data_IF_858412456336
#
_entry.id   IF_858412456336
#
_cell.length_a   1.000
_cell.length_b   1.000
_cell.length_c   1.000
_cell.angle_alpha   90.00
_cell.angle_beta   90.00
_cell.angle_gamma   90.00
#
_symmetry.space_group_name_H-M   'P 1'
#
loop_
_entity.id
_entity.type
_entity.pdbx_description
1 polymer ?
#
# COMPACT_ATOMS: atom_id res chain seq x y z
N UNK A 1 11.04 73.22 -0.07
CA UNK A 1 10.65 71.84 -0.13
C UNK A 1 12.13 71.45 -0.01
N UNK A 2 11.73 69.74 0.49
CA UNK A 2 12.59 68.89 0.77
C UNK A 2 12.91 68.75 2.23
N UNK A 3 12.20 68.27 2.75
CA UNK A 3 12.05 67.73 4.33
C UNK A 3 11.46 66.92 4.87
N UNK A 4 10.19 66.51 4.00
CA UNK A 4 8.66 65.76 4.18
C UNK A 4 8.62 64.44 3.72
N UNK A 5 9.56 63.73 2.60
CA UNK A 5 9.14 62.95 1.76
C UNK A 5 10.16 61.31 2.37
N UNK A 6 11.03 61.35 2.92
CA UNK A 6 12.38 60.22 3.78
C UNK A 6 11.53 59.56 4.53
N UNK A 7 10.72 60.44 5.49
CA UNK A 7 9.93 59.63 6.53
C UNK A 7 8.91 58.23 6.46
N UNK A 8 8.11 58.51 5.17
CA UNK A 8 7.33 58.12 5.06
C UNK A 8 7.90 56.20 4.51
N UNK A 9 8.76 56.45 3.68
CA UNK A 9 9.72 55.08 3.27
C UNK A 9 10.45 54.35 3.85
N UNK A 10 10.76 55.22 5.34
CA UNK A 10 11.22 53.85 6.05
C UNK A 10 10.44 53.30 6.91
N UNK A 11 9.06 53.94 7.45
CA UNK A 11 8.15 53.25 7.88
C UNK A 11 7.19 52.10 7.05
N UNK A 12 7.37 52.26 5.94
CA UNK A 12 6.62 51.01 5.01
C UNK A 12 7.99 50.16 4.49
N UNK A 13 9.18 49.79 4.60
CA UNK A 13 10.07 49.14 5.10
C UNK A 13 10.66 47.93 6.28
N UNK A 14 10.05 48.83 6.90
CA UNK A 14 10.15 48.17 8.31
C UNK A 14 8.83 47.27 8.58
N UNK A 15 7.90 47.32 8.22
CA UNK A 15 6.72 46.16 8.08
C UNK A 15 7.05 45.20 6.96
N UNK A 16 8.07 45.23 6.25
CA UNK A 16 8.00 43.82 5.36
C UNK A 16 8.96 42.52 6.03
N UNK A 17 9.66 43.18 6.93
CA UNK A 17 10.99 42.36 7.82
C UNK A 17 10.47 41.34 8.77
N UNK A 18 9.19 41.35 9.16
CA UNK A 18 8.28 40.59 10.27
C UNK A 18 7.63 39.97 9.37
N UNK A 19 7.87 39.71 8.25
CA UNK A 19 6.56 38.02 7.76
C UNK A 19 8.09 36.95 8.33
N UNK A 20 7.45 35.98 9.06
CA UNK A 20 8.50 34.81 9.18
C UNK A 20 8.96 34.18 8.17
N UNK A 21 10.32 34.76 7.56
CA UNK A 21 10.75 33.64 7.16
C UNK A 21 10.36 31.98 7.89
N UNK A 22 9.39 31.68 7.03
CA UNK A 22 9.00 29.99 7.81
C UNK A 22 9.76 29.19 7.11
N UNK A 23 11.35 29.57 7.40
CA UNK A 23 11.85 27.77 7.67
C UNK A 23 10.78 27.45 8.91
N UNK A 24 10.14 25.76 8.49
CA UNK A 24 9.54 25.95 9.42
C UNK A 24 9.68 25.51 10.88
N UNK A 25 9.35 26.03 11.59
CA UNK A 25 9.43 25.62 12.78
C UNK A 25 8.59 24.25 13.09
N UNK A 26 9.61 23.36 13.16
CA UNK A 26 8.73 22.12 13.96
C UNK A 26 7.91 22.43 15.34
N UNK A 27 6.57 21.77 15.37
CA UNK A 27 6.08 21.87 17.09
C UNK A 27 6.22 19.82 16.85
N UNK A 28 6.02 19.74 18.40
CA UNK A 28 5.64 18.40 18.92
C UNK A 28 4.54 18.36 19.74
N UNK A 29 3.82 17.13 19.81
CA UNK A 29 3.52 17.04 21.20
C UNK A 29 3.72 14.72 21.59
N UNK A 30 2.81 14.78 22.62
CA UNK A 30 3.33 13.37 23.03
C UNK A 30 1.91 12.72 23.36
N UNK A 31 1.62 11.53 22.69
CA UNK A 31 0.16 10.96 23.23
C UNK A 31 0.81 9.38 23.89
N UNK A 32 0.44 9.17 24.90
CA UNK A 32 0.69 7.86 25.44
C UNK A 32 2.80 7.79 25.31
N UNK A 33 3.16 6.75 24.48
CA UNK A 33 4.18 6.25 24.30
C UNK A 33 4.76 6.90 22.40
N UNK A 34 3.77 7.82 22.08
CA UNK A 34 4.06 8.11 20.94
C UNK A 34 4.54 9.61 20.99
N UNK A 35 5.55 10.29 20.30
CA UNK A 35 5.51 11.31 19.62
C UNK A 35 5.88 11.87 18.46
N UNK A 36 4.79 12.91 18.42
CA UNK A 36 4.61 13.82 17.01
C UNK A 36 5.25 14.43 16.71
N UNK A 37 5.69 14.68 15.71
CA UNK A 37 6.54 16.21 14.88
C UNK A 37 6.04 16.52 13.74
N UNK A 38 5.74 17.64 13.72
CA UNK A 38 4.93 18.10 12.38
C UNK A 38 5.42 19.46 12.67
N UNK A 39 4.93 20.23 11.06
CA UNK A 39 5.26 21.52 10.91
C UNK A 39 3.72 22.29 11.21
N UNK A 40 3.90 23.89 12.04
CA UNK A 40 2.76 24.49 12.39
C UNK A 40 1.55 23.72 11.71
N UNK A 41 1.41 24.21 10.46
CA UNK A 41 0.03 24.17 9.11
C UNK A 41 -0.65 22.86 9.53
N UNK A 42 0.66 21.41 9.10
CA UNK A 42 -0.21 20.07 9.79
C UNK A 42 -0.67 19.99 11.22
N UNK A 43 -0.90 20.68 12.11
CA UNK A 43 -1.22 20.13 13.37
C UNK A 43 -2.67 19.82 13.48
N UNK A 44 -3.72 19.97 12.52
CA UNK A 44 -4.85 18.84 12.39
C UNK A 44 -4.60 17.67 11.98
N UNK A 45 -3.61 17.39 10.93
CA UNK A 45 -3.15 16.25 10.54
C UNK A 45 -2.22 15.63 11.40
N UNK A 46 -1.58 15.87 12.24
CA UNK A 46 -0.90 15.86 13.59
C UNK A 46 -1.74 15.24 14.56
N UNK A 47 -2.82 15.42 14.81
CA UNK A 47 -3.62 14.48 15.73
C UNK A 47 -4.36 13.51 15.24
N UNK A 48 -4.85 13.71 13.84
CA UNK A 48 -5.38 12.37 12.91
C UNK A 48 -4.54 11.21 13.20
N UNK A 49 -3.25 11.71 12.60
CA UNK A 49 -2.40 10.85 13.10
C UNK A 49 -1.95 9.89 14.29
N UNK A 50 -2.08 10.55 15.64
CA UNK A 50 -2.37 10.74 16.56
C UNK A 50 -3.39 9.46 16.92
N UNK A 51 -4.61 10.30 16.55
CA UNK A 51 -5.94 9.25 16.92
C UNK A 51 -6.02 7.83 16.22
N UNK A 52 -5.59 7.56 14.67
CA UNK A 52 -5.22 6.80 13.78
C UNK A 52 -4.44 5.55 14.66
N UNK A 53 -2.95 5.72 15.28
CA UNK A 53 -2.13 5.36 15.70
C UNK A 53 -3.07 4.56 17.20
N UNK A 54 -4.23 5.50 18.05
CA UNK A 54 -4.52 5.08 19.26
C UNK A 54 -5.48 4.08 19.14
N UNK A 55 -6.28 4.06 17.86
CA UNK A 55 -7.11 2.99 17.24
C UNK A 55 -6.94 2.18 16.71
N UNK A 56 -5.84 2.14 16.37
CA UNK A 56 -5.10 1.07 15.76
C UNK A 56 -4.37 0.16 16.65
N UNK A 57 -4.07 0.65 18.44
CA UNK A 57 -3.39 0.27 19.27
C UNK A 57 -4.34 -1.71 19.26
N UNK A 58 -5.51 -1.34 20.28
CA UNK A 58 -6.44 -2.27 20.56
C UNK A 58 -6.30 -3.58 20.08
N UNK A 59 -6.04 -3.23 18.49
CA UNK A 59 -5.75 -4.82 17.84
C UNK A 59 -4.61 -4.66 17.56
N UNK A 60 -3.87 -3.81 17.67
CA UNK A 60 -2.34 -4.50 17.53
C UNK A 60 -1.87 -5.19 18.88
N UNK A 61 -2.19 -4.65 20.01
CA UNK A 61 -2.11 -5.81 21.12
C UNK A 61 -2.91 -7.01 21.21
N UNK A 62 -3.68 -7.07 20.93
CA UNK A 62 -4.42 -8.04 20.79
C UNK A 62 -3.92 -9.64 19.57
N UNK A 63 -2.82 -8.95 18.81
CA UNK A 63 -1.64 -9.78 17.82
C UNK A 63 -0.99 -10.17 18.49
N UNK A 64 -0.14 -8.82 18.97
CA UNK A 64 1.51 -8.80 19.23
C UNK A 64 1.57 -9.50 20.84
N UNK A 65 0.43 -9.55 21.57
CA UNK A 65 0.51 -9.99 22.86
C UNK A 65 0.50 -8.59 23.90
N UNK A 66 1.38 -7.55 23.72
CA UNK A 66 1.93 -6.57 24.12
C UNK A 66 1.94 -5.41 23.83
N UNK A 67 2.39 -3.94 24.45
CA UNK A 67 2.18 -2.97 23.70
C UNK A 67 3.73 -2.49 23.76
N UNK A 68 4.66 -2.05 23.01
CA UNK A 68 5.76 -1.27 22.82
C UNK A 68 6.01 -0.17 24.02
N UNK A 69 6.57 -0.47 24.89
CA UNK A 69 6.88 0.85 26.04
C UNK A 69 7.96 1.80 25.94
N UNK A 70 8.90 1.57 24.91
CA UNK A 70 9.73 2.77 24.17
C UNK A 70 8.84 3.95 23.23
N UNK A 71 9.46 5.00 23.24
CA UNK A 71 9.34 6.29 22.42
C UNK A 71 8.97 5.93 21.46
N UNK A 72 7.81 5.57 20.71
CA UNK A 72 8.38 5.75 19.18
C UNK A 72 7.76 7.27 18.52
N UNK A 73 8.62 7.81 17.75
CA UNK A 73 8.72 9.31 17.50
C UNK A 73 8.40 8.92 16.05
N UNK A 74 7.15 10.04 15.32
CA UNK A 74 6.54 9.99 13.99
C UNK A 74 6.84 11.46 13.27
N UNK A 75 7.38 10.92 12.47
CA UNK A 75 7.53 12.28 11.66
C UNK A 75 6.90 12.86 10.52
N UNK A 76 6.31 13.86 10.64
CA UNK A 76 5.44 14.04 9.62
C UNK A 76 5.86 15.06 8.46
N UNK A 77 6.83 14.91 7.22
CA UNK A 77 7.56 15.33 6.47
C UNK A 77 6.17 16.23 5.42
N UNK A 78 6.71 17.04 4.99
CA UNK A 78 5.61 17.85 4.15
C UNK A 78 5.54 17.57 3.08
N UNK A 79 7.07 17.62 2.03
CA UNK A 79 7.68 17.44 0.84
C UNK A 79 8.70 16.53 0.62
N UNK A 80 8.38 16.28 -0.47
CA UNK A 80 9.43 14.15 -0.83
C UNK A 80 10.82 14.70 -0.96
N UNK A 81 11.49 16.05 -0.90
CA UNK A 81 12.76 16.66 -0.46
C UNK A 81 13.20 16.29 0.95
N UNK A 82 11.85 16.60 1.81
CA UNK A 82 12.02 16.91 3.25
C UNK A 82 12.13 15.22 3.54
N UNK A 83 11.12 14.75 3.22
CA UNK A 83 11.03 13.01 2.85
C UNK A 83 12.59 12.47 2.85
N UNK A 84 12.63 12.49 1.86
CA UNK A 84 14.25 12.10 1.26
C UNK A 84 15.36 12.40 2.08
N UNK A 85 15.67 13.94 2.12
CA UNK A 85 16.52 14.37 3.12
C UNK A 85 16.43 13.46 4.86
N UNK A 86 15.54 13.13 5.27
CA UNK A 86 15.25 12.55 6.37
C UNK A 86 15.42 11.15 6.61
N UNK A 87 15.57 10.73 5.62
CA UNK A 87 15.59 9.03 4.83
C UNK A 87 17.00 8.93 4.41
N UNK A 88 17.86 9.85 4.11
CA UNK A 88 19.00 10.03 3.54
C UNK A 88 19.27 9.44 2.04
N UNK A 89 18.41 9.94 1.57
CA UNK A 89 18.00 9.31 -0.09
C UNK A 89 18.45 7.93 0.01
N UNK A 90 17.54 7.13 0.77
CA UNK A 90 17.88 5.71 0.74
C UNK A 90 16.32 5.17 0.54
N UNK A 91 15.43 5.38 0.19
CA UNK A 91 14.40 4.94 0.16
C UNK A 91 13.62 5.37 -0.96
N UNK A 92 13.42 4.52 -1.61
CA UNK A 92 12.49 4.31 -2.91
C UNK A 92 11.54 5.26 -3.47
N UNK A 93 11.67 6.28 -4.63
CA UNK A 93 10.36 7.11 -5.04
C UNK A 93 8.99 6.77 -4.62
N UNK A 94 8.92 5.78 -4.88
CA UNK A 94 7.10 5.26 -4.80
C UNK A 94 6.96 5.15 -3.46
N UNK A 95 7.98 4.69 -2.20
CA UNK A 95 7.36 4.85 -0.78
C UNK A 95 6.81 5.92 -0.67
N UNK A 96 5.96 6.39 0.39
CA UNK A 96 4.77 7.36 1.24
C UNK A 96 5.24 7.35 2.51
N UNK A 97 6.28 6.03 3.06
CA UNK A 97 6.24 5.93 4.74
C UNK A 97 7.79 5.06 5.04
N UNK A 98 8.41 5.39 5.87
CA UNK A 98 9.28 4.65 6.35
C UNK A 98 9.50 4.58 7.59
N UNK A 99 9.84 3.15 8.53
CA UNK A 99 9.99 3.23 9.68
C UNK A 99 11.49 2.72 9.77
N UNK A 100 11.91 2.78 10.86
CA UNK A 100 13.81 2.81 11.51
C UNK A 100 13.47 2.07 12.64
N UNK A 101 13.55 0.92 12.46
CA UNK A 101 12.98 0.37 14.44
C UNK A 101 14.27 0.60 15.25
N UNK A 102 15.60 0.34 14.71
CA UNK A 102 16.59 0.35 15.16
C UNK A 102 16.82 2.04 16.23
N UNK A 103 16.07 2.86 15.81
CA UNK A 103 15.74 4.41 16.73
C UNK A 103 14.56 4.73 16.89
N UNK A 104 13.58 4.04 16.86
CA UNK A 104 12.25 4.11 17.17
C UNK A 104 11.51 5.56 16.17
N UNK A 105 11.80 5.09 14.95
CA UNK A 105 11.64 6.64 14.05
C UNK A 105 11.16 6.25 12.64
N UNK A 106 9.66 6.46 12.92
CA UNK A 106 8.59 6.72 12.06
C UNK A 106 8.59 8.00 10.85
N UNK A 107 9.06 7.74 9.66
CA UNK A 107 8.85 9.55 8.89
C UNK A 107 7.73 9.02 8.03
N UNK A 108 6.91 9.89 7.53
CA UNK A 108 5.78 10.00 6.72
C UNK A 108 5.52 11.16 5.52
N UNK A 109 5.32 10.58 4.17
CA UNK A 109 5.43 11.95 3.99
C UNK A 109 3.91 12.34 3.47
N UNK A 110 3.42 13.64 3.50
CA UNK A 110 1.89 14.17 3.69
C UNK A 110 1.66 14.44 1.90
N UNK A 111 2.25 15.03 1.51
CA UNK A 111 2.44 15.43 0.03
C UNK A 111 1.56 14.30 -0.60
N UNK A 112 0.60 14.70 -1.63
CA UNK A 112 0.34 13.96 -3.06
C UNK A 112 -0.26 13.03 -2.80
N UNK A 113 -0.70 12.30 -1.44
CA UNK A 113 -1.27 11.37 -0.65
C UNK A 113 -3.11 11.21 -0.58
N UNK A 114 -3.93 10.41 -1.31
CA UNK A 114 -5.10 10.43 -0.39
C UNK A 114 -5.26 10.06 0.84
N UNK A 115 -5.97 10.50 1.72
CA UNK A 115 -6.35 10.83 3.12
C UNK A 115 -6.29 8.92 3.50
N UNK A 116 -7.59 8.39 2.82
CA UNK A 116 -7.39 7.24 2.79
C UNK A 116 -6.25 6.04 3.09
N UNK A 117 -5.61 6.26 1.68
CA UNK A 117 -4.25 5.66 1.84
C UNK A 117 -3.26 5.55 2.75
N UNK A 118 -3.16 7.59 3.00
CA UNK A 118 -2.10 8.68 4.44
C UNK A 118 -2.41 7.15 5.66
N UNK A 119 -3.73 7.14 5.74
CA UNK A 119 -4.19 6.92 7.24
C UNK A 119 -3.35 4.96 7.10
N UNK A 120 -4.04 4.56 5.93
CA UNK A 120 -3.02 3.12 6.05
C UNK A 120 -1.80 2.80 5.78
N UNK A 121 -1.09 4.19 5.60
CA UNK A 121 0.61 4.00 5.24
C UNK A 121 1.06 4.05 6.63
N UNK A 122 0.35 5.24 7.49
CA UNK A 122 0.45 5.32 9.27
C UNK A 122 0.18 4.14 9.79
N UNK A 123 -0.71 3.31 9.79
CA UNK A 123 -0.94 2.31 10.12
C UNK A 123 0.01 1.06 10.02
N UNK A 124 0.57 1.00 8.36
CA UNK A 124 1.31 0.04 7.93
C UNK A 124 2.86 0.61 8.66
N UNK A 125 3.44 1.61 8.67
CA UNK A 125 4.59 2.26 9.62
C UNK A 125 4.74 1.69 11.10
N UNK A 126 3.67 1.90 11.43
CA UNK A 126 3.31 1.42 13.01
C UNK A 126 3.43 -0.07 13.28
N UNK A 127 2.99 -0.94 12.47
CA UNK A 127 3.14 -2.10 12.44
C UNK A 127 4.71 -2.64 12.42
N UNK A 128 5.51 -1.75 11.45
CA UNK A 128 6.69 -2.23 11.61
C UNK A 128 7.71 -1.66 13.08
N UNK A 129 6.76 -0.32 13.54
CA UNK A 129 7.33 -0.07 14.76
C UNK A 129 6.94 -0.65 15.74
N UNK A 130 6.32 -1.40 15.91
CA UNK A 130 6.00 -2.41 16.69
C UNK A 130 6.63 -3.45 17.03
N UNK A 131 6.94 -4.04 15.67
CA UNK A 131 7.84 -5.50 15.98
C UNK A 131 8.97 -5.07 16.54
N UNK A 132 9.62 -3.55 15.44
CA UNK A 132 11.10 -3.55 16.11
C UNK A 132 11.48 -2.89 17.36
N UNK A 133 10.32 -2.59 18.39
CA UNK A 133 10.16 -2.26 19.59
C UNK A 133 9.96 -3.61 20.53
N UNK A 134 9.37 -4.35 20.01
CA UNK A 134 8.96 -5.67 21.35
C UNK A 134 10.05 -7.01 20.54
N UNK A 135 10.69 -6.75 19.62
CA UNK A 135 11.26 -7.65 19.43
C UNK A 135 12.99 -7.42 18.83
N UNK A 136 14.00 -6.48 19.31
CA UNK A 136 14.90 -5.52 18.59
C UNK A 136 15.92 -7.14 18.80
N UNK A 137 16.51 -6.63 17.38
CA UNK A 137 17.67 -8.14 17.25
C UNK A 137 17.04 -8.81 16.89
N UNK A 138 15.98 -9.65 16.18
CA UNK A 138 15.58 -10.73 16.34
C UNK A 138 15.04 -10.40 14.84
N UNK A 139 15.42 -11.36 13.66
CA UNK A 139 15.45 -11.18 12.25
C UNK A 139 14.17 -12.44 12.18
N UNK A 140 13.00 -11.52 11.34
CA UNK A 140 12.32 -12.19 10.76
C UNK A 140 12.23 -12.25 9.20
N UNK A 141 11.74 -13.03 8.36
CA UNK A 141 11.73 -13.20 6.81
C UNK A 141 10.53 -11.90 6.48
N UNK A 142 11.53 -11.08 5.34
CA UNK A 142 10.42 -9.81 5.06
C UNK A 142 9.25 -10.19 4.52
N UNK A 143 9.29 -11.33 4.21
CA UNK A 143 7.83 -11.28 3.50
C UNK A 143 6.64 -11.56 4.86
N UNK A 144 7.20 -12.17 6.03
CA UNK A 144 5.89 -11.92 7.23
C UNK A 144 6.29 -10.52 7.62
N UNK A 145 7.01 -9.65 7.80
CA UNK A 145 7.11 -8.37 8.03
C UNK A 145 6.60 -7.58 7.11
N UNK A 146 6.29 -7.56 6.14
CA UNK A 146 5.69 -6.86 4.96
C UNK A 146 4.47 -7.22 4.93
N UNK A 147 3.86 -8.85 4.73
CA UNK A 147 2.70 -9.22 5.52
C UNK A 147 1.64 -8.81 6.29
N UNK A 148 2.36 -9.29 7.66
CA UNK A 148 1.82 -8.09 8.80
C UNK A 148 1.77 -6.50 8.38
N UNK A 149 2.28 -6.11 8.02
CA UNK A 149 2.16 -4.65 7.40
C UNK A 149 0.97 -4.25 6.86
N UNK A 150 0.65 -5.19 5.80
CA UNK A 150 -0.54 -5.14 4.51
C UNK A 150 -1.54 -5.91 5.78
N UNK A 151 -1.45 -7.00 6.54
CA UNK A 151 -2.64 -7.33 7.09
C UNK A 151 -3.13 -6.21 8.24
N UNK A 152 -2.02 -5.72 8.92
CA UNK A 152 -2.80 -5.01 9.85
C UNK A 152 -3.32 -3.64 9.44
N UNK A 153 -2.54 -2.99 8.75
CA UNK A 153 -2.90 -1.81 8.49
C UNK A 153 -4.27 -1.74 7.26
N UNK A 154 -5.03 -3.07 7.03
CA UNK A 154 -6.27 -2.52 5.99
C UNK A 154 -5.64 -2.13 4.61
N UNK A 155 -4.64 -2.02 4.32
CA UNK A 155 -4.18 -1.46 3.20
C UNK A 155 -5.39 -2.43 2.14
N UNK A 156 -5.81 -1.80 0.81
CA UNK A 156 -6.42 -1.83 -0.30
C UNK A 156 -5.43 -2.43 -1.23
N UNK A 157 -4.96 -3.65 -1.33
CA UNK A 157 -3.94 -4.18 -2.27
C UNK A 157 -4.68 -4.61 -3.28
N UNK A 158 -5.38 -3.13 -4.32
CA UNK A 158 -6.04 -3.26 -4.78
C UNK A 158 -5.55 -4.02 -6.24
N UNK A 159 -6.52 -5.03 -7.18
CA UNK A 159 -5.79 -5.84 -8.20
C UNK A 159 -5.16 -7.08 -7.85
N UNK A 160 -5.08 -7.62 -5.89
CA UNK A 160 -4.48 -8.40 -5.41
C UNK A 160 -4.42 -9.84 -5.82
N UNK A 161 -6.22 -10.22 -5.99
CA UNK A 161 -6.00 -11.27 -6.71
C UNK A 161 -6.24 -11.57 -8.28
N UNK A 162 -5.81 -10.51 -8.94
CA UNK A 162 -5.50 -10.69 -10.38
C UNK A 162 -4.22 -10.82 -10.49
N UNK A 163 -3.07 -9.72 -9.59
CA UNK A 163 -1.90 -10.24 -9.64
C UNK A 163 -1.53 -11.59 -9.12
N UNK A 164 -2.10 -11.69 -8.45
CA UNK A 164 -1.71 -13.32 -7.49
C UNK A 164 -2.17 -14.38 -8.42
N UNK A 165 -3.16 -14.08 -8.46
CA UNK A 165 -3.81 -15.48 -10.14
C UNK A 165 -2.93 -15.62 -11.20
N UNK A 166 -2.35 -14.27 -11.59
CA UNK A 166 -1.47 -14.62 -13.21
C UNK A 166 -0.29 -14.65 -12.54
N UNK A 167 0.52 -14.58 -11.36
CA UNK A 167 1.67 -15.29 -11.21
C UNK A 167 1.28 -16.64 -10.71
N UNK A 168 0.14 -16.87 -10.21
CA UNK A 168 0.03 -18.49 -10.36
C UNK A 168 -0.31 -19.63 -11.29
N UNK A 169 -0.75 -18.64 -12.76
CA UNK A 169 -0.81 -19.07 -13.80
C UNK A 169 0.31 -19.57 -14.80
N UNK A 170 0.99 -18.55 -14.52
CA UNK A 170 2.45 -18.35 -15.40
C UNK A 170 3.73 -19.19 -14.70
N UNK A 171 3.41 -19.10 -13.39
CA UNK A 171 4.33 -20.24 -12.13
C UNK A 171 5.73 -19.12 -12.11
N UNK A 172 5.16 -18.16 -11.60
CA UNK A 172 6.30 -16.94 -11.54
C UNK A 172 5.81 -16.13 -10.01
N UNK A 173 5.08 -17.08 -8.95
CA UNK A 173 4.83 -17.12 -7.85
C UNK A 173 6.56 -16.58 -6.76
N UNK A 174 7.18 -16.14 -6.56
CA UNK A 174 8.28 -15.70 -5.88
C UNK A 174 8.21 -17.20 -4.66
N UNK A 175 8.97 -17.83 -3.75
CA UNK A 175 9.77 -18.06 -3.28
C UNK A 175 9.85 -17.43 -2.08
N UNK A 176 8.77 -17.51 -0.48
CA UNK A 176 8.70 -16.66 0.46
C UNK A 176 10.33 -15.86 0.86
N UNK A 177 11.52 -17.10 0.42
CA UNK A 177 12.81 -16.48 0.74
C UNK A 177 13.37 -15.24 -0.53
N UNK A 178 12.77 -15.20 -1.54
CA UNK A 178 12.84 -14.39 -2.19
C UNK A 178 12.53 -13.29 -2.53
N UNK A 179 11.31 -13.20 -1.53
CA UNK A 179 10.90 -11.87 -1.47
C UNK A 179 11.77 -11.25 -0.50
N UNK A 180 12.39 -11.53 0.67
CA UNK A 180 13.83 -10.83 0.90
C UNK A 180 14.26 -9.65 0.18
N UNK A 181 14.46 -9.59 -1.10
CA UNK A 181 14.85 -8.56 -2.24
C UNK A 181 13.99 -7.90 -2.21
N UNK A 182 13.27 -7.05 -1.76
CA UNK A 182 11.89 -6.64 -2.40
C UNK A 182 11.78 -5.18 -2.20
N UNK A 183 13.10 -3.79 -2.08
CA UNK A 183 13.54 -2.76 -1.75
C UNK A 183 14.18 -2.78 -2.74
N UNK A 184 14.79 -4.08 -3.28
CA UNK A 184 15.44 -3.78 -4.85
C UNK A 184 14.81 -4.13 -6.10
N UNK A 185 13.29 -4.24 -5.81
CA UNK A 185 12.77 -4.40 -6.98
C UNK A 185 12.05 -3.01 -7.44
N UNK A 186 11.65 -3.26 -8.84
CA UNK A 186 10.73 -1.95 -9.46
C UNK A 186 9.79 -1.84 -9.19
N UNK A 187 9.03 -1.36 -9.09
CA UNK A 187 7.15 -0.83 -8.05
C UNK A 187 6.01 -2.31 -8.75
N UNK A 188 6.25 -3.12 -10.13
CA UNK A 188 5.50 -3.89 -10.04
C UNK A 188 6.37 -5.47 -9.50
N UNK A 189 7.27 -5.59 -9.44
CA UNK A 189 7.15 -7.16 -8.45
C UNK A 189 7.24 -6.64 -6.93
N UNK A 190 8.02 -5.24 -6.68
CA UNK A 190 7.74 -5.00 -5.56
C UNK A 190 5.66 -5.33 -4.63
N UNK A 191 4.87 -4.96 -5.97
CA UNK A 191 3.26 -5.41 -5.66
C UNK A 191 3.20 -6.60 -5.78
N UNK A 192 3.47 -7.47 -6.38
CA UNK A 192 3.69 -8.63 -6.49
C UNK A 192 4.10 -9.59 -4.98
N UNK A 193 4.93 -8.92 -4.50
CA UNK A 193 5.78 -9.92 -3.66
C UNK A 193 4.89 -9.14 -2.02
N UNK A 194 4.28 -8.10 -1.77
CA UNK A 194 3.55 -7.65 -1.05
C UNK A 194 1.67 -8.34 -1.40
N UNK A 195 1.84 -8.25 -2.30
CA UNK A 195 0.39 -9.88 -2.56
C UNK A 195 0.57 -10.96 -2.14
N UNK A 196 2.17 -11.63 -2.39
CA UNK A 196 2.42 -13.06 -1.41
C UNK A 196 1.92 -12.94 0.03
N UNK A 197 3.38 -12.26 0.04
CA UNK A 197 3.09 -11.54 1.68
C UNK A 197 1.93 -11.79 2.44
N UNK A 198 1.23 -10.67 1.63
CA UNK A 198 -0.52 -10.44 2.31
C UNK A 198 -1.31 -12.02 2.27
N UNK A 199 -1.02 -12.85 1.21
CA UNK A 199 -1.92 -13.64 1.23
C UNK A 199 -1.25 -14.69 2.03
N UNK A 200 -0.09 -15.09 2.15
CA UNK A 200 0.40 -16.05 2.85
C UNK A 200 0.06 -15.39 4.79
N UNK A 201 -0.37 -14.64 4.81
CA UNK A 201 -0.74 -14.32 6.17
C UNK A 201 -2.33 -14.02 6.42
N UNK A 202 -2.62 -13.91 5.35
CA UNK A 202 -4.62 -14.36 5.06
C UNK A 202 -4.66 -16.23 5.32
N UNK A 203 -3.41 -17.01 4.68
CA UNK A 203 -3.80 -18.28 5.03
C UNK A 203 -3.83 -18.45 6.64
N UNK A 204 -2.68 -17.90 6.74
CA UNK A 204 -2.60 -17.82 8.06
C UNK A 204 -3.56 -17.95 8.74
N UNK A 205 -3.81 -16.79 9.04
CA UNK A 205 -5.40 -16.70 9.67
C UNK A 205 -6.26 -17.60 9.29
N UNK A 206 -6.76 -17.94 8.00
CA UNK A 206 -8.10 -18.82 7.91
C UNK A 206 -7.34 -20.04 8.44
N UNK A 207 -6.65 -20.98 8.42
CA UNK A 207 -6.26 -22.02 8.35
C UNK A 207 -5.49 -21.87 10.63
N UNK A 208 -4.88 -20.98 11.03
CA UNK A 208 -4.46 -21.24 12.14
C UNK A 208 -5.41 -20.49 13.18
N UNK A 209 -6.10 -19.13 12.63
CA UNK A 209 -6.76 -18.41 13.20
C UNK A 209 -6.20 -17.42 13.87
N UNK A 210 -6.33 -16.14 13.85
CA UNK A 210 -6.16 -14.62 14.49
C UNK A 210 -5.25 -15.09 16.44
N UNK A 211 -6.01 -16.01 17.05
CA UNK A 211 -5.45 -16.03 18.31
C UNK A 211 -4.32 -16.72 18.42
N UNK A 212 -3.37 -17.43 17.58
CA UNK A 212 -2.44 -17.98 17.18
C UNK A 212 -1.42 -17.18 16.44
N UNK A 213 -1.28 -15.60 16.61
CA UNK A 213 -0.08 -14.24 16.57
C UNK A 213 0.30 -14.19 18.28
N UNK A 214 -0.51 -13.59 19.15
CA UNK A 214 0.48 -13.59 20.43
C UNK A 214 0.98 -14.87 20.82
N UNK A 215 0.70 -15.87 20.73
CA UNK A 215 1.80 -17.32 20.81
C UNK A 215 2.79 -16.99 19.89
N UNK A 216 2.91 -17.03 18.76
CA UNK A 216 3.80 -16.53 17.93
C UNK A 216 4.77 -15.79 18.27
N UNK A 217 3.97 -14.57 18.45
CA UNK A 217 4.74 -13.84 19.09
C UNK A 217 5.73 -13.84 20.75
N UNK A 218 4.84 -14.65 21.43
CA UNK A 218 5.83 -14.85 22.22
C UNK A 218 6.61 -16.30 22.39
N UNK A 219 6.12 -17.25 21.29
CA UNK A 219 7.61 -18.09 21.08
C UNK A 219 8.56 -17.46 20.17
N UNK A 220 8.69 -16.43 19.05
CA UNK A 220 9.43 -15.69 18.31
C UNK A 220 10.60 -14.98 19.93
N UNK A 221 10.09 -14.53 20.66
CA UNK A 221 10.80 -13.63 21.67
C UNK A 221 11.37 -14.38 22.77
N UNK A 222 10.94 -15.58 22.82
CA UNK A 222 11.53 -16.49 23.72
C UNK A 222 12.95 -17.39 22.98
N UNK A 223 12.61 -17.54 21.69
CA UNK A 223 13.72 -18.57 20.95
C UNK A 223 14.32 -17.51 20.15
N UNK A 224 13.83 -16.67 19.61
CA UNK A 224 15.28 -15.99 18.99
C UNK A 224 15.17 -16.60 17.13
N UNK A 225 14.17 -17.11 17.33
CA UNK A 225 14.23 -17.85 15.92
C UNK A 225 12.66 -18.00 15.41
N UNK A 226 12.60 -18.02 14.04
CA UNK A 226 12.09 -17.51 12.96
C UNK A 226 10.84 -18.67 13.19
N UNK A 227 11.74 -19.57 12.40
CA UNK A 227 10.84 -21.04 12.27
C UNK A 227 11.11 -22.35 13.49
N UNK A 228 11.74 -21.53 14.18
CA UNK A 228 11.48 -22.57 15.68
C UNK A 228 9.77 -22.05 16.23
N UNK A 229 9.59 -20.43 16.33
CA UNK A 229 8.16 -19.92 16.39
C UNK A 229 7.10 -20.15 15.91
N UNK A 230 7.69 -20.22 14.32
CA UNK A 230 6.67 -21.11 13.54
C UNK A 230 6.15 -21.98 13.71
N UNK A 231 6.71 -23.03 13.11
CA UNK A 231 6.79 -24.55 13.60
C UNK A 231 5.78 -25.44 15.25
N UNK A 232 6.44 -23.62 16.32
CA UNK A 232 5.58 -23.93 17.33
C UNK A 232 4.53 -23.93 17.60
N UNK A 233 4.18 -22.88 16.65
CA UNK A 233 2.83 -22.22 16.54
C UNK A 233 1.75 -22.91 15.84
N UNK A 234 2.06 -23.29 14.24
CA UNK A 234 1.62 -24.09 13.24
C UNK A 234 1.34 -25.62 13.39
N UNK A 235 2.68 -26.26 14.06
CA UNK A 235 2.95 -27.31 13.76
C UNK A 235 4.25 -27.81 12.29
N UNK A 236 3.99 -26.71 11.68
CA UNK A 236 4.89 -26.55 10.22
C UNK A 236 6.21 -25.79 10.33
N UNK A 237 7.47 -26.70 9.61
CA UNK A 237 8.70 -26.46 9.42
C UNK A 237 7.97 -25.10 8.09
N UNK A 238 9.02 -24.27 8.05
CA UNK A 238 9.14 -22.92 6.97
C UNK A 238 8.47 -23.47 5.39
N UNK A 239 9.29 -24.40 5.25
CA UNK A 239 9.43 -25.47 4.21
C UNK A 239 7.76 -26.01 4.05
N UNK A 240 7.37 -26.59 4.79
CA UNK A 240 6.54 -27.54 4.71
C UNK A 240 5.20 -25.99 5.24
N UNK A 241 5.21 -25.26 5.53
CA UNK A 241 4.42 -23.98 5.66
C UNK A 241 4.13 -23.22 4.01
N UNK A 242 5.31 -23.40 3.40
CA UNK A 242 5.58 -22.73 1.84
C UNK A 242 4.72 -23.32 1.14
N UNK A 243 4.62 -24.75 1.03
CA UNK A 243 4.06 -25.82 0.24
C UNK A 243 2.93 -25.59 0.62
N UNK A 244 2.38 -25.55 1.36
CA UNK A 244 0.44 -25.51 1.79
C UNK A 244 0.22 -24.66 1.57
N UNK A 245 0.99 -23.54 2.15
CA UNK A 245 0.67 -21.71 1.51
C UNK A 245 0.55 -21.75 -0.31
N UNK A 246 1.23 -22.19 -0.92
CA UNK A 246 0.96 -22.39 -2.38
C UNK A 246 0.12 -23.52 -2.43
N UNK A 247 -0.36 -24.64 -1.81
CA UNK A 247 -1.51 -25.35 -2.43
C UNK A 247 -2.76 -24.56 -1.95
N UNK A 248 -3.14 -23.95 -1.06
CA UNK A 248 -4.19 -23.07 -0.95
C UNK A 248 -4.46 -21.59 -1.69
N UNK A 249 -3.20 -20.91 -2.26
CA UNK A 249 -3.12 -20.08 -3.13
C UNK A 249 -3.40 -20.34 -4.79
N UNK A 250 -3.43 -21.84 -4.82
CA UNK A 250 -3.40 -22.61 -5.99
C UNK A 250 -5.14 -22.55 -6.13
N UNK A 251 -5.84 -23.00 -5.16
CA UNK A 251 -6.72 -23.28 -5.02
C UNK A 251 -7.85 -22.52 -4.59
N UNK A 252 -7.39 -21.12 -4.67
CA UNK A 252 -8.32 -20.20 -4.01
C UNK A 252 -8.15 -18.61 -4.92
N UNK A 253 -7.07 -18.83 -5.77
CA UNK A 253 -7.39 -18.08 -6.17
C UNK A 253 -6.60 -17.96 -7.98
N UNK A 254 -6.06 -19.51 -8.25
CA UNK A 254 -6.22 -19.81 -9.61
C UNK A 254 -7.27 -19.65 -11.01
N UNK A 255 -8.21 -19.44 -10.45
CA UNK A 255 -9.44 -18.65 -11.44
C UNK A 255 -9.93 -17.46 -11.33
N UNK A 256 -9.36 -16.62 -10.48
CA UNK A 256 -10.11 -15.53 -10.27
C UNK A 256 -9.39 -14.49 -11.35
N UNK A 257 -8.96 -15.07 -12.29
CA UNK A 257 -8.50 -14.60 -13.50
C UNK A 257 -9.40 -14.13 -14.62
N UNK A 258 -10.64 -15.23 -14.39
CA UNK A 258 -11.90 -14.85 -14.97
C UNK A 258 -12.82 -14.05 -14.13
N UNK A 259 -12.60 -13.22 -13.20
CA UNK A 259 -13.18 -12.34 -12.42
C UNK A 259 -12.63 -10.79 -13.07
N UNK A 260 -11.45 -10.87 -13.67
CA UNK A 260 -10.67 -9.41 -14.66
C UNK A 260 -11.92 -9.07 -15.43
N UNK A 261 -12.69 -7.86 -15.28
CA UNK A 261 -14.09 -7.32 -15.85
C UNK A 261 -12.54 -6.74 -17.24
N UNK A 262 -11.19 -6.53 -16.87
CA UNK A 262 -10.91 -5.55 -18.30
C UNK A 262 -10.36 -6.65 -19.14
N UNK A 263 -10.25 -7.76 -19.04
CA UNK A 263 -10.23 -8.88 -19.93
C UNK A 263 -11.16 -8.95 -21.11
N UNK A 264 -12.70 -9.03 -20.33
CA UNK A 264 -13.02 -9.38 -21.01
C UNK A 264 -14.36 -8.38 -21.71
N UNK A 265 -13.93 -6.83 -21.42
CA UNK A 265 -14.16 -5.47 -22.20
C UNK A 265 -13.18 -5.60 -23.34
N UNK A 266 -11.95 -6.04 -23.24
CA UNK A 266 -11.09 -6.59 -24.63
C UNK A 266 -11.76 -6.97 -25.60
N UNK A 267 -12.40 -8.47 -25.06
CA UNK A 267 -12.63 -9.39 -25.86
C UNK A 267 -13.73 -9.27 -26.69
N UNK A 268 -14.42 -8.35 -25.80
CA UNK A 268 -16.03 -8.63 -25.83
C UNK A 268 -16.47 -6.85 -27.16
N UNK A 269 -15.47 -6.09 -27.08
CA UNK A 269 -15.39 -4.97 -27.52
C UNK A 269 -15.34 -4.74 -29.48
N UNK A 270 -14.34 -5.86 -30.14
CA UNK A 270 -13.96 -6.80 -31.34
C UNK A 270 -15.11 -7.55 -31.70
N UNK A 271 -15.93 -8.28 -30.71
CA UNK A 271 -16.94 -9.10 -31.05
C UNK A 271 -18.20 -8.47 -31.46
N UNK A 272 -18.62 -7.29 -30.43
CA UNK A 272 -19.95 -5.94 -30.62
C UNK A 272 -19.68 -5.63 -31.64
N UNK A 273 -18.38 -5.18 -31.86
CA UNK A 273 -17.75 -4.07 -33.39
C UNK A 273 -18.47 -5.38 -35.15
N UNK A 274 -17.89 -5.95 -34.76
CA UNK A 274 -17.88 -7.47 -35.30
C UNK A 274 -19.04 -7.73 -36.12
N UNK A 275 -20.48 -7.80 -35.09
CA UNK A 275 -21.17 -8.11 -35.00
C UNK A 275 -22.35 -6.88 -35.52
N UNK A 276 -22.38 -6.09 -34.69
CA UNK A 276 -22.95 -4.45 -34.88
C UNK A 276 -22.37 -4.58 -37.18
N UNK A 277 -20.75 -4.35 -37.23
CA UNK A 277 -20.77 -4.29 -38.38
C UNK A 277 -21.39 -5.55 -39.77
N UNK A 278 -21.18 -7.03 -39.10
CA UNK A 278 -21.94 -8.14 -40.14
C UNK A 278 -23.03 -7.79 -39.68
N UNK A 279 -24.05 -7.38 -39.12
CA UNK A 279 -25.67 -6.84 -38.73
C UNK A 279 -26.12 -5.91 -40.00
N UNK A 280 -25.08 -4.50 -39.68
CA UNK A 280 -25.38 -3.97 -40.55
C UNK A 280 -25.22 -4.21 -42.26
N UNK A 281 -24.06 -4.60 -42.89
CA UNK A 281 -23.66 -5.20 -43.96
C UNK A 281 -24.48 -6.55 -44.49
N UNK A 282 -25.11 -7.13 -43.85
CA UNK A 282 -26.25 -7.81 -43.96
C UNK A 282 -27.54 -7.12 -44.60
N UNK A 283 -28.00 -6.34 -43.45
CA UNK A 283 -29.07 -5.74 -43.65
C UNK A 283 -28.93 -4.23 -45.08
N UNK A 284 -28.00 -4.15 -45.28
CA UNK A 284 -27.34 -2.99 -46.22
C UNK A 284 -27.85 -3.42 -47.52
N UNK A 285 -26.91 -5.18 -47.68
CA UNK A 285 -26.93 -6.13 -48.89
C UNK A 285 -28.70 -6.51 -49.47
N UNK A 286 -29.69 -6.65 -48.41
CA UNK A 286 -31.24 -6.75 -48.93
C UNK A 286 -31.67 -5.61 -49.38
N UNK A 287 -31.36 -4.38 -48.74
CA UNK A 287 -31.92 -3.01 -49.24
C UNK A 287 -31.39 -2.93 -50.68
N UNK A 288 -30.35 -3.11 -51.01
CA UNK A 288 -29.44 -3.00 -52.26
C UNK A 288 -29.98 -4.10 -53.23
N UNK A 289 -30.25 -5.64 -53.00
CA UNK A 289 -31.18 -6.25 -53.90
C UNK A 289 -32.68 -5.91 -53.96
N UNK A 290 -33.30 -4.85 -52.88
CA UNK A 290 -34.64 -4.71 -53.07
C UNK A 290 -34.51 -3.42 -54.11
N UNK A 291 -33.56 -3.15 -54.37
CA UNK A 291 -33.41 -1.35 -55.08
C UNK A 291 -33.17 -1.62 -56.46
N UNK A 292 -32.19 -2.88 -56.32
CA UNK A 292 -32.02 -3.54 -58.00
C UNK A 292 -32.71 -4.30 -58.65
N UNK A 293 -33.87 -4.64 -57.46
CA UNK A 293 -34.98 -5.73 -58.07
C UNK A 293 -36.10 -4.30 -58.82
N UNK A 294 -36.46 -3.69 -57.90
CA UNK A 294 -37.05 -2.23 -58.26
C UNK A 294 -36.60 -1.34 -59.75
N UNK A 295 -35.54 -1.47 -59.60
CA UNK A 295 -35.14 -0.67 -61.08
C UNK A 295 -34.72 -1.50 -62.09
N UNK A 296 -35.10 -2.61 -62.51
CA UNK A 296 -35.21 -3.88 -63.13
C UNK A 296 -36.58 -3.76 -63.53
N UNK A 297 -37.41 -4.00 -62.69
CA UNK A 297 -39.01 -3.86 -62.59
C UNK A 297 -39.77 -2.75 -63.45
N UNK A 298 -38.70 -1.19 -63.48
CA UNK A 298 -39.39 -0.27 -63.79
C UNK A 298 -38.59 -0.11 -65.73
N UNK A 299 -37.48 -0.62 -65.27
CA UNK A 299 -36.97 -0.32 -67.11
C UNK A 299 -37.24 -1.59 -68.05
N UNK A 300 -37.78 -2.77 -67.32
CA UNK A 300 -38.82 -3.21 -68.59
C UNK A 300 -40.16 -2.90 -68.99
N UNK A 301 -40.44 -1.67 -67.94
CA UNK A 301 -41.69 -1.28 -68.40
C UNK A 301 -41.83 0.16 -69.14
N UNK A 302 -40.67 0.16 -69.76
CA UNK A 302 -40.28 1.24 -70.84
C UNK A 302 -39.85 0.83 -72.27
#
# INVERSE_FOLDING_TARGET
>A
MKKGFLLILMLFFVFILNAPLFAGEWESFTVKNYRILYHHYQAKLAREVAETILKAEPKYQSVFGEIPKDTIRVLLADKRKEFDRLTYNTIPEWSKGVTRPDIHLIVLLTAEIKQDEFFSVVRHELVHAWMGSLYPGIQTPRWFDEGMAVLLSGEQVSGNNAVLSRAILTGSLFSLDEVNNVLKFGRTKARLAYSESYTALQFFVEYFGWQKFPFFFQKLKKTRSFEVALKATTGLSLFEFEDTFEDFARKKYRWQVFFDVNLYLWLALPVFVGVSFWLIKYRNRKRVEIWEEGTKGENDAV
#
